data_IF_966045043787
#
_entry.id   IF_966045043787
#
_cell.length_a   1.000
_cell.length_b   1.000
_cell.length_c   1.000
_cell.angle_alpha   90.00
_cell.angle_beta   90.00
_cell.angle_gamma   90.00
#
_symmetry.space_group_name_H-M   'P 1'
#
loop_
_entity.id
_entity.type
_entity.pdbx_description
1 polymer ?
#
# COMPACT_ATOMS: atom_id res chain seq x y z
N UNK A 1 2.07 12.24 7.91
CA UNK A 1 2.01 13.63 7.34
C UNK A 1 1.91 14.14 8.66
N UNK A 2 0.87 15.05 9.33
CA UNK A 2 0.77 15.32 10.25
C UNK A 2 1.22 15.78 11.89
N UNK A 3 1.57 14.73 12.10
CA UNK A 3 3.02 14.58 13.44
C UNK A 3 4.41 15.13 12.40
N UNK A 4 4.89 14.01 12.17
CA UNK A 4 6.21 14.93 11.86
C UNK A 4 6.22 16.33 10.37
N UNK A 5 4.74 17.03 10.09
CA UNK A 5 4.91 17.80 9.42
C UNK A 5 5.39 17.49 7.90
N UNK A 6 5.79 16.51 7.83
CA UNK A 6 6.70 15.84 6.42
C UNK A 6 6.29 17.00 5.14
N UNK A 7 5.36 17.69 5.26
CA UNK A 7 5.60 18.70 3.95
C UNK A 7 5.09 19.69 4.32
N UNK A 8 6.16 20.10 5.41
CA UNK A 8 6.55 21.43 5.74
C UNK A 8 8.06 21.27 6.44
N UNK A 9 8.68 21.80 5.15
CA UNK A 9 9.89 21.61 5.06
C UNK A 9 11.59 22.40 5.92
N UNK A 10 10.65 23.59 6.80
CA UNK A 10 11.32 24.50 7.56
C UNK A 10 10.58 24.42 9.02
N UNK A 11 9.99 23.16 9.40
CA UNK A 11 9.39 22.89 10.40
C UNK A 11 10.40 21.72 10.96
N UNK A 12 11.04 21.30 12.09
CA UNK A 12 11.76 20.21 12.37
C UNK A 12 10.92 20.10 14.05
N UNK A 13 10.67 18.85 13.98
CA UNK A 13 9.78 18.19 14.64
C UNK A 13 10.73 18.36 16.26
N UNK A 14 10.36 18.37 17.19
CA UNK A 14 10.94 18.49 18.82
C UNK A 14 10.05 17.40 19.03
N UNK A 15 10.85 16.47 20.47
CA UNK A 15 9.64 15.54 21.34
C UNK A 15 8.98 16.24 21.79
N UNK A 16 8.47 17.35 22.21
CA UNK A 16 7.36 18.18 22.63
C UNK A 16 6.38 18.27 21.67
N UNK A 17 6.58 18.38 20.54
CA UNK A 17 5.71 18.86 19.21
C UNK A 17 4.99 17.97 19.00
N UNK A 18 6.10 16.55 18.75
CA UNK A 18 6.02 15.23 18.16
C UNK A 18 4.87 14.57 19.32
N UNK A 19 4.88 14.55 20.45
CA UNK A 19 3.75 14.07 21.60
C UNK A 19 2.66 14.69 21.56
N UNK A 20 2.77 15.98 20.82
CA UNK A 20 1.49 17.14 21.43
C UNK A 20 0.48 17.05 19.64
N UNK A 21 1.40 16.31 18.84
CA UNK A 21 0.64 16.33 17.78
C UNK A 21 0.27 14.68 17.54
N UNK A 22 1.02 13.78 18.10
CA UNK A 22 0.30 12.17 18.30
C UNK A 22 -1.02 12.27 19.59
N UNK A 23 -0.30 13.34 20.91
CA UNK A 23 -1.88 13.21 21.50
C UNK A 23 -3.44 13.74 20.72
N UNK A 24 -3.17 14.58 19.65
CA UNK A 24 -4.21 14.74 18.86
C UNK A 24 -4.59 14.14 18.02
N UNK A 25 -3.40 13.18 17.00
CA UNK A 25 -3.85 12.27 16.62
C UNK A 25 -4.30 10.90 16.73
N UNK A 26 -3.75 10.61 18.01
CA UNK A 26 -4.31 9.39 19.16
C UNK A 26 -5.74 9.85 19.29
N UNK A 27 -6.06 10.67 19.99
CA UNK A 27 -7.81 11.13 20.46
C UNK A 27 -8.91 11.15 18.75
N UNK A 28 -7.89 11.47 17.56
CA UNK A 28 -9.04 11.76 16.57
C UNK A 28 -9.30 10.07 15.73
N UNK A 29 -7.99 9.61 16.05
CA UNK A 29 -8.53 8.35 15.14
C UNK A 29 -9.33 7.31 16.91
N UNK A 30 -8.86 7.52 17.87
CA UNK A 30 -9.76 6.82 18.91
C UNK A 30 -11.56 7.11 18.65
N UNK A 31 -11.95 8.53 18.09
CA UNK A 31 -13.35 8.63 17.77
C UNK A 31 -13.81 8.38 16.93
N UNK A 32 -13.02 7.80 16.08
CA UNK A 32 -13.50 7.22 14.22
C UNK A 32 -13.11 5.65 14.14
N UNK A 33 -12.57 5.08 14.75
CA UNK A 33 -12.40 3.47 15.47
C UNK A 33 -13.32 2.55 16.20
N UNK A 34 -13.76 1.45 15.85
CA UNK A 34 -14.99 1.00 16.52
C UNK A 34 -14.22 -0.25 16.95
N UNK A 35 -13.26 -0.25 17.50
CA UNK A 35 -12.16 -1.47 17.84
C UNK A 35 -11.24 -0.64 18.74
N UNK A 36 -10.59 -1.58 19.62
CA UNK A 36 -9.18 -0.48 20.80
C UNK A 36 -7.93 -0.63 19.84
N UNK A 37 -7.38 -1.28 19.65
CA UNK A 37 -6.20 -0.76 18.14
C UNK A 37 -6.18 0.26 17.78
N UNK A 38 -5.30 1.29 17.68
CA UNK A 38 -5.14 1.90 16.37
C UNK A 38 -3.87 1.76 15.68
N UNK A 39 -3.74 1.96 14.34
CA UNK A 39 -3.05 1.84 13.91
C UNK A 39 -2.21 3.10 13.15
N UNK A 40 -0.99 3.11 13.72
CA UNK A 40 -0.60 4.57 13.64
C UNK A 40 0.96 3.97 12.16
N UNK A 41 0.80 4.76 11.03
CA UNK A 41 1.64 4.83 10.15
C UNK A 41 2.35 5.61 10.43
N UNK A 42 3.91 5.33 10.74
CA UNK A 42 4.74 6.15 10.61
C UNK A 42 5.78 6.06 9.16
N UNK A 43 5.35 6.84 7.87
CA UNK A 43 5.60 6.92 7.02
C UNK A 43 5.01 6.77 5.84
N UNK A 44 5.78 8.05 4.59
CA UNK A 44 5.15 8.21 3.55
C UNK A 44 5.99 7.72 2.61
N UNK A 45 5.54 8.34 1.07
CA UNK A 45 6.10 7.94 -0.08
C UNK A 45 7.46 8.39 -0.40
N UNK A 46 8.72 6.87 0.12
CA UNK A 46 9.97 7.26 -0.04
C UNK A 46 10.12 8.12 1.58
N UNK A 47 9.61 8.28 2.13
CA UNK A 47 10.38 8.57 3.49
C UNK A 47 11.13 7.54 4.06
N UNK A 48 12.49 8.73 4.82
CA UNK A 48 12.95 7.88 5.83
C UNK A 48 12.90 7.92 6.94
N UNK A 49 12.98 7.23 7.95
CA UNK A 49 12.79 6.68 9.10
C UNK A 49 13.64 8.05 10.03
N UNK A 50 12.77 9.08 11.01
CA UNK A 50 13.49 9.59 11.53
C UNK A 50 13.44 9.21 13.74
N UNK A 51 15.08 9.44 13.59
CA UNK A 51 15.25 8.77 15.20
C UNK A 51 14.57 9.09 16.31
N UNK A 52 14.87 11.22 16.09
CA UNK A 52 14.50 11.54 17.22
C UNK A 52 12.49 11.84 17.25
N UNK A 53 12.34 11.78 16.38
CA UNK A 53 11.43 11.35 16.22
C UNK A 53 10.19 9.85 16.62
N UNK A 54 10.58 8.68 16.34
CA UNK A 54 10.45 7.54 16.72
C UNK A 54 10.79 7.66 18.02
N UNK A 55 12.06 7.98 18.69
CA UNK A 55 12.28 8.46 20.34
C UNK A 55 10.92 8.92 21.05
N UNK A 56 10.27 9.96 20.52
CA UNK A 56 10.19 11.54 21.04
C UNK A 56 8.05 10.22 20.94
N UNK A 57 7.86 9.20 19.84
CA UNK A 57 7.09 8.67 19.83
C UNK A 57 6.78 7.85 20.70
N UNK A 58 7.94 6.76 21.25
CA UNK A 58 7.71 5.85 21.84
C UNK A 58 8.05 6.00 23.19
N UNK A 59 8.96 7.65 23.40
CA UNK A 59 8.45 8.06 24.95
C UNK A 59 7.10 8.76 25.44
N UNK A 60 6.22 8.42 24.53
CA UNK A 60 4.79 8.67 25.16
C UNK A 60 4.06 7.98 25.82
N UNK A 61 4.56 6.36 25.50
CA UNK A 61 3.70 5.56 26.52
C UNK A 61 4.21 5.78 27.91
N UNK A 62 5.26 6.89 28.48
CA UNK A 62 5.59 6.80 29.91
C UNK A 62 4.68 8.03 30.88
N UNK A 63 3.41 8.71 29.85
CA UNK A 63 2.75 9.91 30.38
C UNK A 63 1.41 9.53 30.38
N UNK A 64 0.98 8.84 29.47
CA UNK A 64 -0.50 9.07 29.26
C UNK A 64 -1.11 7.72 30.16
N UNK A 65 -2.52 8.16 30.61
CA UNK A 65 -3.04 6.96 30.87
C UNK A 65 -3.88 6.07 29.65
N UNK A 66 -4.06 6.67 29.28
CA UNK A 66 -5.51 6.61 27.94
C UNK A 66 -5.28 5.52 26.62
N UNK A 67 -3.83 5.49 26.19
CA UNK A 67 -3.22 5.49 25.32
C UNK A 67 -1.86 4.60 25.81
N UNK A 68 -1.38 3.48 25.19
CA UNK A 68 -0.18 2.62 24.97
C UNK A 68 0.28 2.68 23.71
N UNK A 69 1.44 3.22 23.43
CA UNK A 69 2.23 3.48 22.08
C UNK A 69 2.88 2.15 22.22
N UNK A 70 2.73 0.90 21.07
CA UNK A 70 4.14 0.42 20.51
C UNK A 70 4.48 -0.07 19.68
N UNK A 71 5.89 -0.34 19.42
CA UNK A 71 6.27 -0.74 17.79
C UNK A 71 6.04 -2.17 17.73
N UNK A 72 5.32 -2.04 16.53
CA UNK A 72 4.15 -3.54 16.35
C UNK A 72 4.59 -3.78 14.61
N UNK A 73 4.02 -4.85 14.58
CA UNK A 73 3.64 -5.08 12.87
C UNK A 73 2.41 -5.29 12.98
N UNK A 74 2.07 -5.76 11.18
CA UNK A 74 0.66 -5.74 10.79
C UNK A 74 0.29 -7.25 11.53
N UNK A 75 1.08 -7.95 11.42
CA UNK A 75 0.23 -9.41 12.10
C UNK A 75 0.03 -9.37 13.43
N UNK A 76 0.92 -8.57 14.32
CA UNK A 76 0.33 -8.39 15.75
C UNK A 76 -0.88 -7.29 15.89
N UNK A 77 -1.30 -6.16 15.20
CA UNK A 77 -1.92 -5.19 15.31
C UNK A 77 -3.01 -6.51 14.59
N UNK A 78 -3.10 -7.21 13.35
CA UNK A 78 -4.70 -7.88 12.85
C UNK A 78 -4.88 -8.84 14.04
N UNK A 79 -3.80 -9.40 14.71
CA UNK A 79 -4.04 -10.77 16.26
C UNK A 79 -4.88 -9.93 17.12
N UNK A 80 -4.98 -8.39 17.29
CA UNK A 80 -5.49 -7.19 18.23
C UNK A 80 -7.07 -7.19 17.69
N UNK A 81 -6.89 -7.01 16.46
CA UNK A 81 -8.40 -6.72 15.61
C UNK A 81 -9.16 -7.78 15.42
N UNK A 82 -8.83 -9.03 15.04
CA UNK A 82 -9.88 -9.46 14.28
C UNK A 82 -10.82 -10.09 15.74
N UNK A 83 -10.21 -10.23 16.82
CA UNK A 83 -11.32 -10.76 18.24
C UNK A 83 -12.17 -9.75 18.23
N UNK A 84 -12.18 -8.51 17.94
CA UNK A 84 -12.70 -7.35 17.79
C UNK A 84 -13.81 -7.12 16.68
N UNK A 85 -13.97 -7.86 15.88
CA UNK A 85 -14.58 -7.70 14.11
C UNK A 85 -16.27 -8.15 14.13
N UNK A 86 -16.73 -8.60 15.55
CA UNK A 86 -18.04 -7.93 16.02
C UNK A 86 -18.60 -6.94 16.37
N UNK A 87 -17.43 -5.89 16.38
CA UNK A 87 -18.14 -4.60 16.84
C UNK A 87 -17.56 -3.55 15.69
N UNK A 88 -17.32 -4.19 14.74
CA UNK A 88 -17.01 -3.17 13.58
C UNK A 88 -18.57 -3.37 12.94
N UNK A 89 -19.09 -2.28 12.20
CA UNK A 89 -20.81 -2.16 12.14
C UNK A 89 -21.19 -1.99 10.69
N UNK A 90 -19.70 -1.10 10.33
CA UNK A 90 -19.49 -0.68 8.70
C UNK A 90 -19.34 -1.68 7.95
N UNK A 91 -20.49 -1.99 7.03
CA UNK A 91 -20.37 -2.84 5.85
C UNK A 91 -20.07 -2.51 4.71
N UNK A 92 -19.02 -2.07 3.84
CA UNK A 92 -19.02 -1.69 2.51
C UNK A 92 -18.83 -3.25 1.20
N UNK A 93 -19.65 -2.69 0.10
CA UNK A 93 -19.86 -4.12 -0.30
C UNK A 93 -19.65 -3.32 -2.13
N UNK A 94 -19.05 -4.47 -2.91
CA UNK A 94 -18.31 -4.04 -4.16
C UNK A 94 -17.13 -3.50 -4.64
N UNK A 95 -16.79 -2.75 -5.72
CA UNK A 95 -15.84 -2.05 -5.69
C UNK A 95 -15.86 -0.54 -5.04
N UNK A 96 -14.52 -0.10 -4.27
CA UNK A 96 -14.54 0.71 -3.69
C UNK A 96 -14.40 1.88 -4.22
N UNK A 97 -14.86 2.39 -5.49
CA UNK A 97 -14.73 3.56 -6.54
C UNK A 97 -15.34 4.42 -6.13
N UNK A 98 -15.74 4.74 -5.14
CA UNK A 98 -16.63 5.43 -4.66
C UNK A 98 -15.91 6.92 -3.54
N UNK A 99 -14.91 5.88 -2.54
CA UNK A 99 -13.85 7.43 -1.58
C UNK A 99 -13.14 7.91 -2.80
N UNK A 100 -13.29 9.15 -2.79
CA UNK A 100 -12.12 10.26 -2.85
C UNK A 100 -12.86 11.04 -4.22
N UNK A 101 -14.17 11.60 -3.99
CA UNK A 101 -15.19 12.32 -5.03
C UNK A 101 -14.83 13.77 -4.17
N UNK A 102 -14.03 13.81 -2.96
CA UNK A 102 -14.23 15.11 -2.28
C UNK A 102 -12.85 15.58 -2.39
N UNK A 103 -12.56 16.75 -2.58
CA UNK A 103 -11.66 17.43 -2.81
C UNK A 103 -10.43 17.45 -1.60
N UNK A 104 -11.12 16.93 -0.42
CA UNK A 104 -10.16 17.20 0.85
C UNK A 104 -9.22 16.47 1.13
N UNK A 105 -9.46 15.24 0.72
CA UNK A 105 -8.38 13.87 1.35
C UNK A 105 -7.63 13.50 -0.03
N UNK A 106 -6.35 13.44 0.43
CA UNK A 106 -5.36 12.93 -1.09
C UNK A 106 -5.74 11.28 -1.85
N UNK A 107 -6.95 10.90 -1.49
CA UNK A 107 -7.31 9.36 -1.97
C UNK A 107 -8.33 9.53 -2.92
N UNK A 108 -7.90 9.98 -3.99
CA UNK A 108 -8.72 10.36 -5.35
C UNK A 108 -8.57 8.88 -6.31
N UNK A 109 -9.85 8.64 -6.61
CA UNK A 109 -9.79 7.88 -8.01
C UNK A 109 -9.50 8.38 -9.31
N UNK A 110 -8.31 7.60 -10.30
CA UNK A 110 -7.71 8.26 -10.89
C UNK A 110 -7.91 7.90 -12.37
N UNK A 111 -9.12 7.68 -12.72
CA UNK A 111 -9.56 7.08 -13.60
C UNK A 111 -9.02 7.36 -14.97
N UNK A 112 -8.49 8.32 -15.48
CA UNK A 112 -7.57 8.93 -16.21
C UNK A 112 -6.47 7.70 -16.79
N UNK A 113 -6.07 7.46 -15.62
CA UNK A 113 -4.54 6.62 -16.18
C UNK A 113 -4.47 5.45 -17.08
N UNK A 114 -6.34 4.76 -16.87
CA UNK A 114 -6.72 3.73 -18.32
C UNK A 114 -6.44 4.29 -19.74
N UNK A 115 -6.18 5.80 -20.03
CA UNK A 115 -5.86 6.20 -21.43
C UNK A 115 -4.66 6.70 -21.39
N UNK A 116 -3.72 6.89 -19.79
CA UNK A 116 -2.30 7.08 -20.02
C UNK A 116 -1.44 6.30 -20.76
N UNK A 117 -0.80 6.29 -21.61
CA UNK A 117 0.51 5.67 -22.40
C UNK A 117 -0.19 4.87 -22.99
N UNK A 118 -1.47 4.49 -23.68
CA UNK A 118 -2.46 3.50 -24.06
C UNK A 118 -1.35 2.25 -24.41
N UNK A 119 -0.17 2.81 -24.94
CA UNK A 119 1.15 1.35 -26.01
C UNK A 119 1.17 0.77 -24.55
N UNK A 120 1.44 0.75 -23.80
CA UNK A 120 1.67 0.16 -22.05
C UNK A 120 1.16 -1.03 -21.70
N UNK A 121 -1.10 -0.16 -21.92
CA UNK A 121 -1.82 -1.38 -22.12
C UNK A 121 -2.25 -2.47 -22.56
N UNK A 122 -1.81 -1.94 -24.19
CA UNK A 122 -1.48 -2.49 -25.17
C UNK A 122 -0.50 -4.10 -24.69
N UNK A 123 1.15 -3.40 -24.62
CA UNK A 123 1.76 -4.55 -24.70
C UNK A 123 1.72 -6.05 -23.48
N UNK A 124 1.17 -4.99 -22.31
CA UNK A 124 0.43 -5.63 -21.03
C UNK A 124 -0.44 -7.21 -21.45
N UNK A 125 -1.87 -6.53 -22.19
CA UNK A 125 -2.26 -7.55 -22.88
C UNK A 125 -2.27 -8.74 -23.27
N UNK A 126 -1.00 -8.38 -24.17
CA UNK A 126 -0.26 -9.32 -25.42
C UNK A 126 0.24 -10.35 -24.38
N UNK A 127 1.52 -9.46 -22.89
CA UNK A 127 1.77 -10.42 -22.82
C UNK A 127 1.61 -11.29 -21.98
N UNK A 128 0.13 -10.96 -21.13
CA UNK A 128 -0.61 -11.43 -20.18
C UNK A 128 -1.50 -12.75 -21.00
N UNK A 129 -2.01 -12.24 -22.17
CA UNK A 129 -2.17 -13.50 -23.29
C UNK A 129 -1.22 -14.54 -23.53
N UNK A 130 -0.22 -14.29 -23.84
CA UNK A 130 0.77 -15.33 -24.13
C UNK A 130 1.03 -16.18 -22.76
N UNK A 131 1.09 -15.20 -21.80
CA UNK A 131 1.29 -16.28 -20.70
C UNK A 131 0.32 -17.27 -19.93
N UNK A 132 -1.40 -16.35 -20.14
CA UNK A 132 -1.81 -17.35 -19.35
C UNK A 132 -3.08 -18.36 -20.39
N UNK A 133 -2.78 -17.69 -22.10
CA UNK A 133 -3.86 -18.52 -22.88
C UNK A 133 -3.13 -19.35 -23.93
N UNK A 134 -1.53 -19.37 -23.46
CA UNK A 134 -0.66 -19.62 -24.40
C UNK A 134 0.20 -20.75 -23.96
N UNK A 135 1.26 -19.78 -23.37
CA UNK A 135 2.56 -20.65 -22.39
C UNK A 135 2.29 -21.56 -21.71
N UNK A 136 1.26 -21.02 -20.31
CA UNK A 136 0.79 -22.17 -19.29
C UNK A 136 -0.53 -23.19 -20.06
N UNK A 137 -1.01 -22.71 -20.68
CA UNK A 137 -1.90 -23.79 -21.64
C UNK A 137 -1.28 -25.05 -22.09
N UNK A 138 -0.32 -24.55 -23.03
CA UNK A 138 0.55 -25.59 -24.40
C UNK A 138 1.36 -25.97 -23.35
N UNK A 139 1.94 -25.72 -22.48
CA UNK A 139 2.99 -26.66 -21.39
C UNK A 139 2.28 -27.68 -20.79
N UNK A 140 1.38 -27.31 -20.22
CA UNK A 140 0.29 -28.39 -19.39
C UNK A 140 0.11 -29.42 -20.32
N UNK A 141 -0.58 -29.07 -21.60
CA UNK A 141 -0.79 -30.14 -22.79
C UNK A 141 0.15 -30.86 -22.89
N UNK A 142 1.28 -30.22 -23.34
CA UNK A 142 2.62 -30.72 -23.99
C UNK A 142 2.96 -32.12 -22.46
N UNK A 143 2.88 -31.05 -21.51
CA UNK A 143 3.24 -32.49 -20.11
C UNK A 143 2.39 -33.54 -19.67
N UNK A 144 1.03 -33.07 -20.23
CA UNK A 144 0.16 -34.34 -19.94
C UNK A 144 0.19 -35.50 -20.95
N UNK A 145 0.40 -35.11 -22.46
CA UNK A 145 0.36 -36.18 -23.46
C UNK A 145 1.47 -36.22 -24.17
N UNK A 146 2.75 -35.70 -23.99
CA UNK A 146 3.99 -36.21 -24.07
C UNK A 146 5.06 -36.49 -23.03
N UNK A 147 4.62 -36.30 -22.34
CA UNK A 147 5.28 -36.69 -20.81
C UNK A 147 6.59 -35.33 -20.79
N UNK A 148 6.57 -34.21 -21.36
CA UNK A 148 7.54 -33.47 -21.07
C UNK A 148 7.47 -32.43 -19.75
N UNK A 149 8.67 -32.13 -19.18
CA UNK A 149 9.12 -31.49 -18.20
C UNK A 149 8.31 -30.28 -18.43
N UNK A 150 7.01 -29.60 -17.80
CA UNK A 150 6.91 -28.31 -17.87
C UNK A 150 8.03 -27.05 -17.64
N UNK A 151 7.92 -26.17 -18.54
CA UNK A 151 9.31 -25.14 -18.63
C UNK A 151 8.72 -24.14 -17.35
N UNK A 152 8.86 -24.51 -16.17
CA UNK A 152 7.92 -23.83 -14.82
C UNK A 152 9.64 -22.65 -14.89
N UNK A 153 10.46 -23.12 -14.85
CA UNK A 153 11.54 -21.66 -14.29
C UNK A 153 11.57 -20.71 -15.61
N UNK A 154 11.08 -21.10 -16.84
CA UNK A 154 10.83 -19.71 -17.94
C UNK A 154 9.46 -19.09 -17.29
N UNK A 155 8.54 -19.79 -17.40
CA UNK A 155 7.23 -18.87 -16.81
C UNK A 155 7.81 -18.42 -15.64
N UNK A 156 8.02 -18.80 -14.21
CA UNK A 156 8.67 -17.83 -13.34
C UNK A 156 9.60 -16.68 -13.62
N UNK A 157 10.48 -16.84 -14.24
CA UNK A 157 10.73 -15.46 -14.99
C UNK A 157 10.18 -14.76 -15.90
N UNK A 158 9.56 -15.01 -16.72
CA UNK A 158 8.40 -14.14 -17.48
C UNK A 158 7.16 -13.58 -16.98
N UNK A 159 6.91 -14.07 -15.85
CA UNK A 159 5.75 -13.72 -15.10
C UNK A 159 6.85 -12.65 -14.18
N UNK A 160 7.61 -12.90 -13.59
CA UNK A 160 8.66 -11.70 -12.86
C UNK A 160 9.24 -10.34 -13.71
N UNK A 161 9.59 -10.66 -14.96
CA UNK A 161 9.38 -9.55 -16.25
C UNK A 161 8.24 -8.62 -15.75
N UNK A 162 6.78 -9.87 -16.54
CA UNK A 162 5.67 -8.71 -16.63
C UNK A 162 5.34 -7.91 -15.48
N UNK A 163 5.40 -8.58 -14.36
CA UNK A 163 5.11 -8.38 -12.69
C UNK A 163 5.98 -6.82 -12.46
N UNK A 164 7.28 -6.46 -12.92
CA UNK A 164 8.13 -5.61 -12.93
C UNK A 164 7.58 -4.03 -13.49
N UNK A 165 6.45 -4.84 -14.33
CA UNK A 165 5.80 -3.47 -14.88
C UNK A 165 4.59 -3.67 -14.50
N UNK A 166 3.87 -3.79 -13.29
CA UNK A 166 2.73 -4.01 -12.50
C UNK A 166 2.61 -2.85 -11.23
N UNK A 167 3.64 -2.51 -10.75
CA UNK A 167 3.50 -1.38 -9.78
C UNK A 167 2.63 -0.22 -10.20
N UNK A 168 2.35 0.61 -9.43
CA UNK A 168 1.28 1.17 -10.02
C UNK A 168 1.35 2.37 -10.68
N UNK A 169 2.06 3.29 -10.37
CA UNK A 169 2.93 4.57 -11.36
C UNK A 169 3.59 3.67 -12.67
N UNK A 170 3.80 2.60 -13.02
CA UNK A 170 4.35 2.29 -14.19
C UNK A 170 3.01 1.67 -14.99
N UNK A 171 1.96 0.80 -14.52
CA UNK A 171 1.57 0.29 -15.47
C UNK A 171 0.21 1.33 -15.24
N UNK A 172 0.08 2.74 -14.50
CA UNK A 172 -0.85 3.42 -14.90
C UNK A 172 -0.30 4.08 -15.58
N UNK A 173 0.88 4.50 -16.16
CA UNK A 173 1.90 5.50 -17.38
C UNK A 173 1.89 6.52 -16.59
N UNK A 174 1.69 6.98 -15.08
CA UNK A 174 1.61 8.53 -14.44
C UNK A 174 3.49 8.27 -14.04
N UNK A 175 4.75 7.73 -14.72
CA UNK A 175 5.81 8.29 -14.23
C UNK A 175 6.57 9.09 -15.13
N UNK A 176 7.85 9.76 -15.22
CA UNK A 176 8.55 10.33 -16.18
C UNK A 176 9.09 9.56 -17.36
N UNK A 177 9.23 9.55 -18.41
CA UNK A 177 9.35 9.02 -19.47
C UNK A 177 10.89 8.00 -19.67
N UNK A 178 11.85 8.05 -19.21
CA UNK A 178 12.86 6.85 -18.84
C UNK A 178 12.32 5.99 -18.14
N UNK A 179 11.32 5.94 -16.88
CA UNK A 179 10.54 5.09 -16.37
C UNK A 179 9.97 4.13 -17.25
N UNK A 180 9.19 4.80 -18.89
CA UNK A 180 8.47 3.88 -19.26
C UNK A 180 9.02 3.23 -20.59
N UNK A 181 10.68 4.18 -20.74
CA UNK A 181 11.18 3.48 -22.02
C UNK A 181 11.95 2.05 -21.02
N UNK A 182 12.13 2.05 -19.73
CA UNK A 182 12.64 0.83 -19.23
C UNK A 182 11.25 -0.32 -19.51
N UNK A 183 10.25 0.21 -19.32
CA UNK A 183 8.89 -0.85 -19.42
C UNK A 183 8.52 -1.92 -20.44
#
# INVERSE_FOLDING_TARGET
>A
FQVRHAFEHAVQPTGDSVRADLDTYLRHEAEHTEVDPILLFDGGDHEEWDEAVYAAMLAYADRADDFEVVHTSLDAYLAEVLPQTARIGTVVNGELREPGSDYDDQQWVIPGVLSSRVWIKQANAECQSLLCQWAEPFSAWASLMLGTEVPQGFLDVAWKWLLQNHPHDSICGCSIDVVHEDM
#
